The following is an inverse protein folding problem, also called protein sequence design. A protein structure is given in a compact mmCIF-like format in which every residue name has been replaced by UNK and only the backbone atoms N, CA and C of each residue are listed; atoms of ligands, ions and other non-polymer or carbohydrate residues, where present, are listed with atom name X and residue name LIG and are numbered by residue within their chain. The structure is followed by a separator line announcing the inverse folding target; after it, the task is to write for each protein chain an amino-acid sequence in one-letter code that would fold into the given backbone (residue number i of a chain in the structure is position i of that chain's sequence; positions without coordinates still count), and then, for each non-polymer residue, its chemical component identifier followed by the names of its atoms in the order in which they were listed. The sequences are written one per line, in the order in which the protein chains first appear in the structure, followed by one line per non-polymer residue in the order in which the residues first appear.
data_IF_722746317237
#
_entry.id   IF_722746317237
#
_cell.length_a   1.000
_cell.length_b   1.000
_cell.length_c   1.000
_cell.angle_alpha   90.00
_cell.angle_beta   90.00
_cell.angle_gamma   90.00
#
_symmetry.space_group_name_H-M   'P 1'
#
loop_
_entity.id
_entity.type
_entity.pdbx_description
1 polymer ?
#
# COMPACT_ATOMS: atom_id res chain seq x y z
N UNK A 1 28.21 -22.57 29.32
CA UNK A 1 28.43 -22.94 28.24
C UNK A 1 28.81 -21.49 27.54
N UNK A 2 29.83 -21.58 26.81
CA UNK A 2 30.43 -20.51 26.14
C UNK A 2 30.19 -20.04 25.05
N UNK A 3 29.37 -18.78 24.67
CA UNK A 3 29.09 -18.75 23.88
C UNK A 3 30.12 -18.20 22.38
N UNK A 4 30.46 -19.38 21.75
CA UNK A 4 31.92 -19.05 20.95
C UNK A 4 31.45 -18.29 19.82
N UNK A 5 32.79 -17.77 19.34
CA UNK A 5 32.75 -16.39 18.45
C UNK A 5 31.76 -16.61 17.23
N UNK A 6 31.61 -14.79 16.84
CA UNK A 6 31.47 -14.50 14.93
C UNK A 6 32.23 -15.21 14.62
N UNK A 7 31.57 -16.45 13.82
CA UNK A 7 32.53 -17.15 12.22
C UNK A 7 32.94 -15.71 11.56
N UNK A 8 34.03 -15.50 11.77
CA UNK A 8 34.66 -14.19 10.36
C UNK A 8 34.07 -14.94 9.21
N UNK A 9 33.68 -14.10 8.46
CA UNK A 9 32.48 -14.07 7.67
C UNK A 9 34.04 -14.28 6.18
N UNK A 10 34.26 -15.34 5.14
CA UNK A 10 35.40 -15.25 4.63
C UNK A 10 34.82 -13.95 3.29
N UNK A 11 36.24 -13.60 3.32
CA UNK A 11 36.36 -11.98 2.51
C UNK A 11 36.92 -11.97 0.62
N UNK A 12 36.79 -10.71 0.02
CA UNK A 12 37.12 -11.60 -1.63
C UNK A 12 39.12 -11.54 -1.10
N UNK A 13 39.70 -11.29 -0.16
CA UNK A 13 40.90 -11.93 0.18
C UNK A 13 40.82 -12.93 0.32
N UNK A 14 40.24 -13.78 1.04
CA UNK A 14 40.39 -15.41 1.36
C UNK A 14 40.40 -16.02 -0.38
N UNK A 15 38.95 -15.51 -0.59
CA UNK A 15 38.80 -16.38 -2.14
C UNK A 15 39.87 -16.28 -2.92
N UNK A 16 41.14 -14.96 -3.14
CA UNK A 16 41.57 -14.97 -3.86
C UNK A 16 43.13 -15.75 -3.62
N UNK A 17 42.91 -15.87 -2.19
CA UNK A 17 44.57 -16.59 -1.87
C UNK A 17 43.92 -18.22 -2.24
N UNK A 18 42.82 -18.89 -1.95
CA UNK A 18 42.39 -19.89 -2.04
C UNK A 18 42.23 -20.08 -3.46
N UNK A 19 42.17 -19.44 -4.52
CA UNK A 19 41.69 -19.52 -5.76
C UNK A 19 43.20 -19.17 -6.77
N UNK A 20 44.13 -19.13 -6.10
CA UNK A 20 45.29 -18.74 -6.39
C UNK A 20 46.11 -17.63 -7.48
N UNK A 21 44.81 -16.65 -7.23
CA UNK A 21 44.77 -15.26 -8.50
C UNK A 21 44.62 -13.94 -7.59
N UNK A 22 44.94 -13.15 -8.17
CA UNK A 22 44.65 -11.17 -7.71
C UNK A 22 43.23 -11.02 -7.60
N UNK A 23 43.31 -10.79 -6.48
CA UNK A 23 41.76 -9.44 -5.62
C UNK A 23 41.10 -9.32 -6.80
N UNK A 24 41.88 -8.32 -7.54
CA UNK A 24 40.86 -8.31 -8.91
C UNK A 24 40.50 -9.24 -10.08
N UNK A 25 41.22 -9.80 -10.04
CA UNK A 25 40.72 -11.39 -10.92
C UNK A 25 39.53 -11.88 -10.45
N UNK A 26 39.15 -11.95 -9.04
CA UNK A 26 37.97 -12.43 -8.17
C UNK A 26 37.17 -11.04 -8.17
N UNK A 27 37.63 -9.88 -8.09
CA UNK A 27 36.43 -8.91 -8.35
C UNK A 27 35.71 -8.95 -9.27
N UNK A 28 36.74 -9.07 -10.87
CA UNK A 28 36.11 -9.31 -11.90
C UNK A 28 34.77 -10.17 -12.36
N UNK A 29 35.28 -11.32 -12.19
CA UNK A 29 34.36 -12.25 -12.25
C UNK A 29 33.33 -11.85 -11.24
N UNK A 30 33.42 -11.91 -10.17
CA UNK A 30 31.85 -11.38 -9.06
C UNK A 30 31.03 -10.30 -9.86
N UNK A 31 32.02 -9.82 -10.76
CA UNK A 31 31.07 -8.66 -11.23
C UNK A 31 30.44 -9.31 -12.53
N UNK A 32 30.53 -10.34 -12.77
CA UNK A 32 30.20 -10.73 -14.10
C UNK A 32 31.39 -10.13 -15.12
N UNK A 33 32.56 -9.86 -14.97
CA UNK A 33 32.91 -9.88 -16.61
C UNK A 33 33.87 -10.94 -16.80
N UNK A 34 34.27 -11.11 -17.55
CA UNK A 34 34.98 -12.22 -18.29
C UNK A 34 36.11 -12.71 -17.58
N UNK A 35 36.81 -13.85 -17.49
CA UNK A 35 37.90 -14.11 -16.64
C UNK A 35 38.15 -15.26 -17.49
N UNK A 36 39.70 -15.27 -17.26
CA UNK A 36 39.87 -16.97 -18.43
C UNK A 36 39.61 -17.79 -17.91
N UNK A 37 39.11 -18.82 -18.37
CA UNK A 37 38.57 -20.14 -18.22
C UNK A 37 38.87 -20.84 -16.78
N UNK A 38 40.24 -21.06 -17.50
CA UNK A 38 41.20 -21.83 -15.91
C UNK A 38 40.82 -20.95 -14.37
N UNK A 39 41.03 -19.35 -14.56
CA UNK A 39 41.04 -18.36 -13.41
C UNK A 39 38.85 -18.95 -12.70
N UNK A 40 38.37 -18.75 -13.79
CA UNK A 40 37.10 -19.13 -13.34
C UNK A 40 36.45 -20.33 -12.44
N UNK A 41 37.05 -21.36 -13.19
CA UNK A 41 36.87 -22.76 -11.81
C UNK A 41 37.71 -22.53 -11.20
N UNK A 42 38.76 -22.09 -10.57
CA UNK A 42 39.12 -22.27 -9.56
C UNK A 42 39.07 -20.76 -8.88
N UNK A 43 37.90 -20.06 -9.34
CA UNK A 43 37.22 -19.10 -8.30
C UNK A 43 36.03 -19.50 -7.66
N UNK A 44 35.05 -20.35 -8.77
CA UNK A 44 34.08 -20.84 -8.39
C UNK A 44 34.16 -21.94 -7.56
N UNK A 45 35.13 -22.60 -7.56
CA UNK A 45 35.68 -23.74 -6.40
C UNK A 45 35.95 -23.18 -4.71
N UNK A 46 36.60 -22.16 -5.33
CA UNK A 46 37.40 -21.25 -3.86
C UNK A 46 36.05 -20.92 -3.30
N UNK A 47 35.01 -20.06 -3.67
CA UNK A 47 33.57 -19.55 -3.12
C UNK A 47 32.96 -20.53 -2.67
N UNK A 48 32.33 -21.45 -3.07
CA UNK A 48 31.57 -22.96 -2.73
C UNK A 48 32.58 -23.83 -0.93
N UNK A 49 33.85 -23.42 -1.71
CA UNK A 49 34.41 -24.03 -0.51
C UNK A 49 34.47 -23.41 0.92
N UNK A 50 34.60 -21.75 0.75
CA UNK A 50 34.84 -21.23 1.80
C UNK A 50 33.27 -20.55 2.48
N UNK A 51 32.19 -20.85 1.59
CA UNK A 51 31.06 -20.38 1.28
C UNK A 51 31.01 -19.25 1.58
N UNK A 52 31.63 -18.68 0.49
CA UNK A 52 31.73 -17.10 0.63
C UNK A 52 30.58 -16.44 -0.42
N UNK A 53 30.29 -15.27 0.73
CA UNK A 53 28.86 -14.72 0.21
C UNK A 53 29.19 -13.09 -0.13
N UNK A 54 29.12 -12.68 -1.01
CA UNK A 54 29.53 -11.43 -1.35
C UNK A 54 28.86 -10.23 -0.29
N UNK A 55 29.35 -9.65 0.58
CA UNK A 55 28.80 -8.76 1.41
C UNK A 55 27.95 -7.65 0.63
N UNK A 56 27.12 -7.23 0.78
CA UNK A 56 25.63 -6.01 0.20
C UNK A 56 26.92 -4.67 0.44
N UNK A 57 27.26 -4.33 1.44
CA UNK A 57 28.01 -3.46 2.16
C UNK A 57 29.23 -3.26 1.27
N UNK A 58 29.89 -4.42 0.82
CA UNK A 58 31.23 -4.19 -0.41
C UNK A 58 30.67 -3.68 -1.69
N UNK A 59 29.33 -4.20 -1.97
CA UNK A 59 28.81 -3.76 -3.25
C UNK A 59 28.37 -2.15 -3.31
N UNK A 60 27.58 -1.93 -2.29
CA UNK A 60 27.40 -0.63 -2.02
C UNK A 60 28.34 0.45 -1.90
N UNK A 61 29.72 0.78 -1.31
CA UNK A 61 30.71 1.23 -1.50
C UNK A 61 31.44 1.11 -3.23
N UNK A 62 31.13 0.27 -3.53
CA UNK A 62 31.55 0.45 -4.86
C UNK A 62 31.08 0.89 -6.17
N UNK A 63 29.81 1.38 -5.86
CA UNK A 63 28.71 1.56 -7.14
C UNK A 63 27.75 2.81 -6.55
N UNK A 64 28.29 2.91 -5.64
CA UNK A 64 27.44 4.14 -4.46
C UNK A 64 25.24 3.76 -4.41
N UNK A 65 25.50 2.43 -4.61
CA UNK A 65 23.75 2.30 -5.01
C UNK A 65 23.87 1.40 -3.97
N UNK A 66 22.56 1.05 -3.13
CA UNK A 66 22.88 -0.08 -2.36
C UNK A 66 21.61 -1.79 -3.30
N UNK A 67 20.80 -1.60 -4.62
CA UNK A 67 19.89 -2.02 -4.65
C UNK A 67 18.49 -2.38 -3.84
N UNK A 68 18.46 -1.39 -2.85
CA UNK A 68 17.19 -1.42 -1.91
C UNK A 68 16.37 -0.38 -2.28
N UNK A 69 15.01 -0.61 -2.34
CA UNK A 69 14.21 0.04 -1.91
C UNK A 69 13.41 0.30 -0.96
N UNK A 70 13.45 1.13 -0.26
CA UNK A 70 12.37 1.58 1.19
C UNK A 70 10.73 1.80 0.69
N UNK A 71 10.19 0.70 1.22
CA UNK A 71 8.73 0.90 1.37
C UNK A 71 8.22 1.11 3.23
N UNK A 72 7.32 2.35 2.82
CA UNK A 72 6.71 2.41 4.19
C UNK A 72 5.22 2.59 4.43
N UNK A 73 4.65 1.91 4.89
CA UNK A 73 3.66 1.84 5.18
C UNK A 73 2.83 1.62 6.98
N UNK A 74 1.67 2.16 6.97
CA UNK A 74 1.13 2.36 8.29
C UNK A 74 1.08 0.98 8.92
N UNK A 75 0.90 -0.17 7.53
CA UNK A 75 0.29 -1.35 8.58
C UNK A 75 0.60 -2.93 7.35
N UNK A 76 0.98 -3.66 7.35
CA UNK A 76 0.81 -5.18 5.92
C UNK A 76 -0.33 -5.70 6.43
N UNK A 77 -1.99 -4.68 6.12
CA UNK A 77 -3.12 -5.05 6.31
C UNK A 77 -3.42 -5.27 4.78
N UNK A 78 -4.56 -6.08 4.31
CA UNK A 78 -4.81 -6.88 3.12
C UNK A 78 -4.54 -6.18 1.78
N UNK A 79 -4.76 -4.85 1.85
CA UNK A 79 -4.23 -4.54 0.43
C UNK A 79 -2.52 -3.98 0.93
N UNK A 80 -1.94 -3.57 2.10
CA UNK A 80 -0.80 -3.31 1.75
C UNK A 80 0.03 -4.42 1.62
N UNK A 81 -0.72 -5.63 1.95
CA UNK A 81 0.18 -6.95 1.66
C UNK A 81 0.32 -7.44 0.44
N UNK A 82 -0.79 -7.17 -0.53
CA UNK A 82 -1.09 -7.10 -1.43
C UNK A 82 0.01 -6.88 -2.71
N UNK A 83 -0.46 -4.97 -2.25
CA UNK A 83 0.99 -3.99 -2.87
C UNK A 83 2.37 -4.09 -2.57
N UNK A 84 2.69 -5.01 -1.44
CA UNK A 84 4.16 -5.08 -1.05
C UNK A 84 4.22 -6.33 -2.06
N UNK A 85 3.60 -7.79 -2.12
CA UNK A 85 3.75 -8.79 -3.02
C UNK A 85 4.27 -8.56 -4.63
N UNK A 86 2.80 -7.42 -5.18
CA UNK A 86 3.39 -7.08 -6.20
C UNK A 86 4.75 -6.11 -6.68
N UNK A 87 4.84 -5.42 -5.93
CA UNK A 87 5.97 -4.65 -6.14
C UNK A 87 7.55 -5.59 -5.77
N UNK A 88 7.29 -6.14 -4.85
CA UNK A 88 8.32 -6.99 -4.75
C UNK A 88 8.32 -7.86 -5.71
N UNK A 89 7.72 -8.67 -6.92
CA UNK A 89 7.78 -9.03 -7.90
C UNK A 89 8.75 -8.32 -9.39
N UNK A 90 7.88 -7.11 -9.20
CA UNK A 90 8.52 -6.41 -10.14
C UNK A 90 10.00 -5.78 -9.85
N UNK A 91 10.34 -5.41 -8.31
CA UNK A 91 11.75 -5.01 -8.27
C UNK A 91 12.72 -6.07 -8.11
N UNK A 92 12.41 -7.11 -8.07
CA UNK A 92 13.22 -8.98 -8.60
C UNK A 92 13.89 -9.06 -9.71
N UNK A 93 12.78 -8.56 -10.43
CA UNK A 93 13.06 -8.76 -11.72
C UNK A 93 14.41 -7.97 -12.31
N UNK A 94 14.02 -6.67 -11.87
CA UNK A 94 15.29 -5.22 -12.00
C UNK A 94 16.19 -5.82 -10.96
N UNK A 95 16.56 -6.64 -10.31
CA UNK A 95 17.62 -6.81 -9.68
C UNK A 95 17.59 -6.10 -7.88
N UNK A 96 16.62 -5.70 -7.83
CA UNK A 96 16.35 -4.61 -6.57
C UNK A 96 15.63 -5.43 -5.28
N UNK A 97 15.90 -5.15 -4.10
CA UNK A 97 15.42 -5.65 -2.96
C UNK A 97 14.25 -4.79 -2.70
N UNK A 98 13.39 -4.83 -1.79
CA UNK A 98 12.43 -4.02 -0.75
C UNK A 98 12.70 -4.11 0.79
N UNK A 99 12.66 -3.28 1.04
CA UNK A 99 13.11 -3.41 2.63
C UNK A 99 11.84 -2.46 3.01
N UNK A 100 10.97 -3.02 4.23
CA UNK A 100 9.91 -2.83 4.08
C UNK A 100 10.02 -2.02 5.84
N UNK A 101 9.18 -1.07 6.41
CA UNK A 101 8.83 -0.75 7.62
C UNK A 101 7.27 -0.84 8.03
N UNK A 102 7.03 -1.04 8.94
CA UNK A 102 5.30 -0.82 9.63
C UNK A 102 5.68 0.49 10.43
N UNK A 103 4.64 1.76 10.78
CA UNK A 103 4.61 2.97 11.68
C UNK A 103 3.77 2.36 12.11
N UNK A 104 2.48 1.70 12.11
CA UNK A 104 1.26 1.79 12.85
C UNK A 104 0.35 3.28 12.98
N UNK A 105 0.44 4.13 11.94
CA UNK A 105 0.10 5.37 12.69
C UNK A 105 0.92 6.47 13.11
N UNK A 106 1.80 5.54 14.14
CA UNK A 106 2.49 6.54 15.01
C UNK A 106 3.87 7.11 14.45
N UNK A 107 3.50 8.93 14.82
CA UNK A 107 4.24 9.72 13.79
C UNK A 107 6.20 9.70 14.59
N UNK A 108 6.29 8.59 15.51
CA UNK A 108 7.76 8.81 16.04
C UNK A 108 8.40 7.96 15.03
N UNK A 109 7.49 6.38 14.94
CA UNK A 109 7.73 5.06 14.48
C UNK A 109 8.21 5.65 13.03
N UNK A 110 7.00 6.50 12.62
CA UNK A 110 7.18 7.37 10.89
C UNK A 110 8.58 7.81 10.97
N UNK A 111 9.20 8.98 11.75
CA UNK A 111 10.42 9.25 11.90
C UNK A 111 11.55 8.43 12.17
N UNK A 112 11.56 7.33 12.87
CA UNK A 112 12.43 6.22 12.94
C UNK A 112 12.21 5.00 11.87
N UNK A 113 11.38 5.31 11.26
CA UNK A 113 11.46 4.49 9.80
C UNK A 113 12.41 5.21 8.54
N UNK A 114 11.74 6.67 8.77
CA UNK A 114 12.82 7.12 7.75
C UNK A 114 14.32 7.44 8.25
N UNK A 115 14.37 8.00 9.18
CA UNK A 115 16.06 7.61 9.89
C UNK A 115 16.84 6.06 9.60
N UNK A 116 15.90 5.38 9.78
CA UNK A 116 16.32 3.73 9.37
C UNK A 116 16.54 3.53 7.86
N UNK A 117 15.76 4.00 7.00
CA UNK A 117 16.28 4.08 5.52
C UNK A 117 17.03 4.89 5.28
N UNK A 118 17.39 5.99 5.70
CA UNK A 118 18.21 6.57 5.39
C UNK A 118 19.80 6.37 6.16
N UNK A 119 19.80 5.52 7.06
CA UNK A 119 21.34 4.50 7.45
C UNK A 119 21.20 3.54 6.52
N UNK A 120 20.39 2.68 5.67
CA UNK A 120 20.55 1.46 4.95
C UNK A 120 20.68 2.19 3.65
N UNK A 121 21.34 3.74 3.34
CA UNK A 121 21.15 4.29 2.22
C UNK A 121 20.23 3.54 1.15
N UNK A 122 18.69 3.63 0.89
CA UNK A 122 18.19 3.19 0.10
C UNK A 122 18.18 4.04 -1.03
N UNK A 123 18.20 3.05 -2.21
CA UNK A 123 18.13 4.25 -3.64
C UNK A 123 16.99 4.70 -4.24
N UNK A 124 15.83 4.37 -3.35
CA UNK A 124 14.31 4.76 -3.36
C UNK A 124 13.51 4.83 -2.00
N UNK A 125 12.57 5.81 -2.22
CA UNK A 125 11.13 5.59 -1.03
C UNK A 125 10.28 5.42 -1.81
N UNK A 126 9.24 4.68 -1.74
CA UNK A 126 7.74 4.20 -1.50
C UNK A 126 7.31 4.57 -0.23
N UNK A 127 6.23 5.58 0.28
CA UNK A 127 5.63 5.89 1.19
C UNK A 127 3.97 5.89 0.85
N UNK A 128 3.33 5.21 2.14
CA UNK A 128 1.91 6.28 1.90
C UNK A 128 1.75 7.32 2.74
N UNK A 129 0.88 8.56 1.95
CA UNK A 129 0.92 10.27 2.60
C UNK A 129 0.27 9.57 3.99
N UNK A 130 0.26 10.77 4.89
CA UNK A 130 -0.02 11.36 6.14
C UNK A 130 0.21 12.91 6.16
N UNK A 131 -1.48 13.22 6.42
CA UNK A 131 -1.18 14.63 6.85
C UNK A 131 0.02 15.72 7.34
N UNK A 132 0.71 15.20 8.45
CA UNK A 132 1.35 15.32 9.10
C UNK A 132 3.23 14.93 8.89
N UNK A 133 2.66 14.20 7.63
CA UNK A 133 4.62 13.70 7.50
C UNK A 133 5.66 15.04 7.81
N UNK A 134 6.49 14.70 8.39
CA UNK A 134 7.65 15.82 9.40
C UNK A 134 8.64 16.11 7.66
N UNK A 135 9.43 17.61 7.54
CA UNK A 135 10.23 17.76 6.51
C UNK A 135 11.30 16.35 6.44
N UNK A 136 10.98 15.36 7.30
CA UNK A 136 12.05 14.58 6.88
C UNK A 136 12.31 13.83 5.64
N UNK A 137 10.73 13.51 4.91
CA UNK A 137 11.18 13.56 3.48
C UNK A 137 11.78 13.88 2.80
N UNK A 138 11.48 15.65 3.05
CA UNK A 138 12.17 16.40 2.09
C UNK A 138 13.62 16.11 1.76
N UNK A 139 14.48 15.79 3.60
CA UNK A 139 16.07 15.53 3.07
C UNK A 139 15.88 14.20 2.28
N UNK A 140 14.94 12.94 2.06
CA UNK A 140 15.47 12.61 1.01
C UNK A 140 15.38 13.56 -0.28
N UNK A 141 14.51 13.88 -0.54
CA UNK A 141 14.19 14.48 -2.11
C UNK A 141 15.19 15.34 -2.05
N UNK A 142 15.92 16.29 -1.72
CA UNK A 142 17.45 17.07 -1.37
C UNK A 142 18.49 16.11 -1.66
N UNK A 143 18.75 14.65 -1.04
CA UNK A 143 19.71 14.09 -0.78
C UNK A 143 19.61 13.41 -2.94
N UNK A 144 18.90 13.66 -3.66
CA UNK A 144 18.47 13.05 -4.88
C UNK A 144 17.86 11.95 -4.62
N UNK A 145 17.20 11.57 -3.42
CA UNK A 145 16.93 10.09 -3.70
C UNK A 145 15.53 9.97 -3.74
N UNK A 146 14.68 9.80 -5.52
CA UNK A 146 13.56 9.54 -5.85
C UNK A 146 12.62 9.18 -4.71
N UNK A 147 11.62 9.65 -4.57
CA UNK A 147 10.63 9.06 -3.46
C UNK A 147 9.25 9.10 -4.41
N UNK A 148 8.12 8.34 -4.30
CA UNK A 148 6.80 7.75 -4.65
C UNK A 148 6.20 8.24 -3.62
N UNK A 149 4.55 8.48 -3.70
CA UNK A 149 3.54 8.83 -2.50
C UNK A 149 2.64 8.01 -2.85
N UNK A 150 2.19 7.26 -2.58
CA UNK A 150 0.89 6.12 -2.61
C UNK A 150 -0.55 6.88 -1.81
N UNK A 151 -1.21 6.19 -2.15
CA UNK A 151 -2.92 6.08 -1.40
C UNK A 151 -3.29 7.30 -0.84
N UNK A 152 -2.58 8.18 0.32
CA UNK A 152 -2.70 9.74 0.01
C UNK A 152 -1.65 10.42 0.23
N UNK A 153 -1.86 11.96 -0.05
CA UNK A 153 -1.26 12.66 -0.41
C UNK A 153 -0.50 13.48 0.68
N UNK A 154 0.81 14.08 0.24
CA UNK A 154 1.65 14.91 1.22
C UNK A 154 1.46 16.32 0.50
N UNK A 155 0.40 17.13 0.88
CA UNK A 155 0.66 18.39 0.24
C UNK A 155 1.92 19.47 0.62
N UNK A 156 2.08 20.05 -0.49
CA UNK A 156 3.45 20.58 -0.96
C UNK A 156 4.91 20.16 -1.11
N UNK A 157 4.46 18.51 -0.53
CA UNK A 157 5.91 17.97 -1.39
C UNK A 157 5.95 17.54 -2.86
N UNK A 158 7.41 17.94 -3.04
CA UNK A 158 7.26 17.84 -4.73
C UNK A 158 8.09 16.12 -5.05
N UNK A 159 7.08 15.50 -5.02
CA UNK A 159 7.18 14.05 -5.60
C UNK A 159 6.51 13.36 -6.31
N UNK A 160 7.05 12.00 -6.76
CA UNK A 160 6.05 11.18 -7.79
C UNK A 160 4.81 10.84 -7.09
N UNK A 161 3.65 10.66 -7.45
CA UNK A 161 2.29 10.38 -7.25
C UNK A 161 1.65 9.02 -7.80
N UNK A 162 1.55 8.34 -6.85
CA UNK A 162 -0.09 7.25 -7.78
C UNK A 162 -0.71 7.14 -6.48
N UNK A 163 -2.31 7.40 -7.36
CA UNK A 163 -3.39 7.40 -6.25
C UNK A 163 -4.63 6.84 -7.51
N UNK A 164 -5.79 6.85 -6.48
CA UNK A 164 -6.86 6.28 -7.35
C UNK A 164 -7.49 7.25 -6.97
N UNK A 165 -8.98 7.34 -7.97
CA UNK A 165 -10.15 8.11 -8.17
C UNK A 165 -10.69 8.01 -6.77
N UNK A 166 -10.66 8.12 -6.10
CA UNK A 166 -11.52 8.21 -4.65
C UNK A 166 -12.84 8.62 -4.97
N UNK A 167 -13.00 9.78 -5.27
CA UNK A 167 -14.05 10.89 -5.10
C UNK A 167 -14.98 10.39 -6.01
N UNK A 168 -14.65 9.87 -7.86
CA UNK A 168 -15.37 9.45 -8.47
C UNK A 168 -16.00 7.75 -8.06
N UNK A 169 -15.02 7.03 -7.67
CA UNK A 169 -15.33 5.87 -7.16
C UNK A 169 -16.17 5.61 -6.32
N UNK A 170 -16.50 6.18 -4.91
CA UNK A 170 -17.37 6.51 -3.74
C UNK A 170 -19.12 7.35 -4.83
N UNK A 171 -18.74 8.14 -5.57
CA UNK A 171 -19.80 8.61 -5.75
C UNK A 171 -20.34 7.77 -7.07
N UNK A 172 -20.35 6.97 -7.83
CA UNK A 172 -20.22 5.52 -8.64
C UNK A 172 -20.86 4.74 -7.72
N UNK A 173 -20.72 4.29 -6.29
CA UNK A 173 -20.95 3.46 -5.24
C UNK A 173 -21.95 3.80 -4.85
N UNK A 174 -22.18 5.19 -4.56
CA UNK A 174 -23.24 5.89 -3.54
C UNK A 174 -24.78 6.16 -4.77
N UNK A 175 -23.78 6.63 -6.25
CA UNK A 175 -24.95 6.61 -7.21
C UNK A 175 -26.13 5.61 -7.41
N UNK A 176 -24.93 4.30 -7.33
CA UNK A 176 -25.50 2.92 -7.59
C UNK A 176 -26.94 2.69 -6.26
N UNK A 177 -26.27 2.80 -5.42
CA UNK A 177 -27.53 2.66 -4.26
C UNK A 177 -28.91 3.65 -4.38
N UNK A 178 -28.57 4.60 -5.09
CA UNK A 178 -29.90 5.72 -5.57
C UNK A 178 -30.31 5.35 -6.35
N UNK A 179 -29.72 4.79 -7.60
CA UNK A 179 -30.47 4.45 -8.78
C UNK A 179 -31.33 3.05 -8.23
N UNK A 180 -31.29 2.06 -7.46
CA UNK A 180 -31.87 0.96 -6.96
C UNK A 180 -32.97 1.72 -5.96
N UNK A 181 -33.29 2.96 -5.45
CA UNK A 181 -34.23 3.83 -4.94
C UNK A 181 -34.38 3.61 -3.36
N UNK A 182 -32.70 3.95 -3.01
CA UNK A 182 -32.22 4.03 -1.70
C UNK A 182 -32.39 5.69 -1.89
N UNK A 183 -33.15 6.28 -0.41
CA UNK A 183 -33.18 7.38 0.04
C UNK A 183 -32.55 7.53 1.27
N UNK A 184 -32.52 6.61 2.12
CA UNK A 184 -31.95 6.91 3.46
C UNK A 184 -30.30 6.07 3.65
N UNK A 185 -29.70 6.81 3.19
CA UNK A 185 -27.66 6.22 2.83
C UNK A 185 -26.89 6.86 3.94
N UNK A 186 -26.17 6.27 4.47
CA UNK A 186 -25.60 6.54 5.59
C UNK A 186 -24.02 6.00 5.16
N UNK A 187 -23.04 6.75 5.69
CA UNK A 187 -22.05 6.49 5.70
C UNK A 187 -20.74 6.42 6.72
N UNK A 188 -20.23 5.17 6.80
CA UNK A 188 -18.56 5.20 7.74
C UNK A 188 -17.70 5.50 7.05
N UNK A 189 -17.40 6.72 7.14
CA UNK A 189 -16.28 7.35 6.56
C UNK A 189 -14.88 7.33 7.89
N UNK A 190 -13.84 7.72 7.04
CA UNK A 190 -12.55 7.12 7.75
C UNK A 190 -11.99 8.79 8.18
N UNK A 191 -11.05 8.87 8.67
CA UNK A 191 -10.26 10.25 9.20
C UNK A 191 -10.41 11.06 8.02
N UNK A 192 -10.59 12.62 8.67
CA UNK A 192 -10.69 13.53 6.94
C UNK A 192 -9.20 14.52 7.02
N UNK A 193 -8.04 13.97 8.37
CA UNK A 193 -7.07 14.60 7.58
C UNK A 193 -6.31 13.67 6.74
N UNK A 194 -6.53 12.96 6.22
CA UNK A 194 -6.10 12.10 5.48
C UNK A 194 -6.78 12.20 3.67
N UNK A 195 -6.42 12.22 2.60
CA UNK A 195 -6.97 12.73 1.21
C UNK A 195 -7.72 12.12 1.03
N UNK A 196 -7.60 10.41 0.97
CA UNK A 196 -8.44 9.42 0.55
C UNK A 196 -9.70 9.44 1.15
N UNK A 197 -9.76 9.87 2.62
CA UNK A 197 -11.08 9.92 3.39
C UNK A 197 -12.23 10.74 3.12
N UNK A 198 -11.05 12.24 2.76
CA UNK A 198 -11.72 13.62 2.51
C UNK A 198 -12.44 13.62 0.96
N UNK A 199 -11.70 12.97 0.35
CA UNK A 199 -11.88 12.56 -1.07
C UNK A 199 -13.32 11.63 -1.18
N UNK A 200 -13.48 10.47 -0.35
CA UNK A 200 -14.38 9.25 -0.51
C UNK A 200 -15.83 10.43 0.28
N UNK A 201 -15.37 10.60 1.16
CA UNK A 201 -16.95 11.80 1.50
C UNK A 201 -17.64 12.91 0.70
N UNK A 202 -16.49 13.54 -0.24
CA UNK A 202 -16.67 14.49 -1.15
C UNK A 202 -17.67 13.43 -2.42
N UNK A 203 -17.12 12.10 -2.52
CA UNK A 203 -17.66 11.43 -3.68
C UNK A 203 -19.69 11.16 -3.42
N UNK A 204 -19.74 10.75 -1.96
CA UNK A 204 -20.85 10.60 -1.15
C UNK A 204 -21.89 11.91 -1.26
N UNK A 205 -21.24 12.70 -0.87
CA UNK A 205 -21.69 14.04 -0.63
C UNK A 205 -22.60 14.68 -2.18
N UNK A 206 -21.38 14.18 -3.14
CA UNK A 206 -21.68 14.80 -4.64
C UNK A 206 -22.53 13.83 -5.43
N UNK A 207 -22.88 12.79 -4.75
CA UNK A 207 -23.95 11.86 -5.02
C UNK A 207 -25.28 12.17 -4.30
N UNK A 208 -25.70 12.20 -3.31
CA UNK A 208 -26.66 12.64 -2.50
C UNK A 208 -27.37 13.84 -3.40
N UNK A 209 -26.22 14.89 -3.44
CA UNK A 209 -26.81 16.19 -4.10
C UNK A 209 -27.05 16.15 -5.57
N UNK A 210 -26.44 15.28 -6.47
CA UNK A 210 -27.42 14.59 -7.63
C UNK A 210 -28.23 14.31 -7.87
N UNK A 211 -29.00 13.16 -6.62
CA UNK A 211 -30.00 12.49 -6.34
C UNK A 211 -30.81 13.48 -6.36
N UNK A 212 -30.52 14.62 -5.30
CA UNK A 212 -31.99 15.09 -4.75
C UNK A 212 -32.07 14.62 -3.94
N UNK A 213 -31.15 13.78 -2.95
CA UNK A 213 -31.01 13.89 -1.48
C UNK A 213 -30.40 14.80 -0.65
N UNK A 214 -31.57 14.95 0.86
CA UNK A 214 -31.11 15.22 1.65
C UNK A 214 -29.82 15.42 2.43
N UNK A 215 -28.73 16.04 2.46
CA UNK A 215 -27.99 15.55 3.41
C UNK A 215 -28.35 15.42 5.29
N UNK A 216 -28.19 14.87 6.11
CA UNK A 216 -28.65 13.93 7.26
C UNK A 216 -27.21 13.93 7.84
N UNK A 217 -26.52 14.91 8.74
CA UNK A 217 -25.29 15.00 9.65
C UNK A 217 -25.63 13.70 10.22
N UNK A 218 -26.56 13.27 10.78
CA UNK A 218 -26.97 11.91 11.77
C UNK A 218 -26.65 10.70 11.18
N UNK A 219 -26.59 10.40 9.76
CA UNK A 219 -26.05 9.73 9.09
C UNK A 219 -24.45 9.67 8.55
N UNK A 220 -24.02 10.29 9.01
CA UNK A 220 -22.30 10.82 9.20
C UNK A 220 -22.23 9.77 10.71
N UNK A 221 -20.81 8.85 10.60
CA UNK A 221 -20.71 8.43 11.50
C UNK A 221 -18.48 8.08 11.32
N UNK A 222 -17.74 8.74 11.39
CA UNK A 222 -16.32 8.23 11.14
C UNK A 222 -16.05 7.23 11.96
N UNK A 223 -15.81 6.11 11.21
CA UNK A 223 -15.23 5.07 11.90
C UNK A 223 -13.53 4.62 11.84
N UNK A 224 -12.53 5.83 11.86
CA UNK A 224 -11.37 6.08 11.77
C UNK A 224 -10.74 4.72 10.79
N UNK A 225 -11.37 4.47 10.06
CA UNK A 225 -10.51 3.25 9.24
C UNK A 225 -10.92 2.15 10.12
N UNK A 226 -10.93 2.08 11.23
CA UNK A 226 -11.05 0.36 12.24
C UNK A 226 -12.76 -0.36 12.01
N UNK A 227 -11.82 -1.63 12.82
CA UNK A 227 -13.93 -2.75 12.33
C UNK A 227 -14.43 -2.26 13.61
N UNK A 228 -13.50 -2.04 14.88
CA UNK A 228 -14.57 -1.34 15.75
C UNK A 228 -15.56 0.12 15.32
N UNK A 229 -14.96 0.77 14.96
CA UNK A 229 -15.26 1.97 14.27
C UNK A 229 -16.41 1.80 13.86
N UNK A 230 -16.59 0.86 12.28
CA UNK A 230 -17.15 -0.33 12.10
C UNK A 230 -18.81 -0.13 12.56
N UNK A 231 -18.22 -1.05 13.35
CA UNK A 231 -19.22 -1.68 14.18
C UNK A 231 -20.25 -0.32 14.90
N UNK A 232 -19.23 0.27 15.57
CA UNK A 232 -20.28 1.69 15.74
C UNK A 232 -20.62 2.38 15.47
N UNK A 233 -20.63 2.82 14.01
CA UNK A 233 -21.36 3.15 12.75
C UNK A 233 -22.64 2.76 12.72
N UNK A 234 -22.60 1.33 12.21
CA UNK A 234 -23.78 0.32 12.30
C UNK A 234 -24.74 0.92 13.34
N UNK A 235 -24.62 0.52 14.84
CA UNK A 235 -24.92 0.33 15.82
C UNK A 235 -25.56 2.02 16.11
N UNK A 236 -24.96 2.97 15.95
CA UNK A 236 -25.30 3.84 16.13
C UNK A 236 -26.57 4.92 14.87
N UNK A 237 -26.15 4.31 13.30
CA UNK A 237 -27.03 3.98 12.32
C UNK A 237 -28.59 3.41 12.58
N UNK A 238 -28.79 2.43 13.23
CA UNK A 238 -29.79 1.41 13.16
C UNK A 238 -30.46 1.82 14.52
N UNK A 239 -30.08 2.74 15.38
CA UNK A 239 -30.85 3.46 16.56
C UNK A 239 -30.85 4.63 16.31
N UNK A 240 -31.30 5.29 15.43
CA UNK A 240 -32.05 6.62 14.57
C UNK A 240 -33.71 5.97 14.77
N UNK A 241 -34.64 6.91 15.01
CA UNK A 241 -35.68 7.13 15.06
C UNK A 241 -36.26 6.41 13.37
N UNK A 242 -35.29 7.36 12.43
CA UNK A 242 -35.39 6.70 10.89
C UNK A 242 -34.31 5.88 10.54
N UNK A 243 -34.18 4.81 10.37
CA UNK A 243 -32.34 4.28 10.26
C UNK A 243 -32.44 4.40 8.81
N UNK A 244 -31.06 4.37 8.37
CA UNK A 244 -30.80 4.34 6.82
C UNK A 244 -31.25 2.93 6.34
N UNK A 245 -31.89 2.81 4.82
CA UNK A 245 -31.84 1.87 3.97
C UNK A 245 -31.01 1.41 3.29
N UNK A 246 -29.71 2.04 3.58
CA UNK A 246 -28.35 1.50 2.69
C UNK A 246 -26.79 2.19 3.54
N UNK A 247 -25.90 1.37 3.73
CA UNK A 247 -24.88 1.95 4.07
C UNK A 247 -23.78 2.11 3.20
N UNK A 248 -22.85 3.12 2.96
CA UNK A 248 -21.85 3.25 2.09
C UNK A 248 -20.56 2.85 3.16
N UNK A 249 -19.50 1.98 2.86
CA UNK A 249 -18.52 1.95 4.40
C UNK A 249 -17.48 2.39 3.56
N UNK A 250 -16.50 3.27 4.02
CA UNK A 250 -15.49 4.00 3.20
C UNK A 250 -14.46 3.34 3.10
N UNK A 251 -14.31 1.84 4.10
CA UNK A 251 -13.05 0.56 3.95
C UNK A 251 -13.49 -0.66 4.03
N UNK A 252 -12.81 -1.57 4.08
CA UNK A 252 -13.13 -3.17 3.98
C UNK A 252 -13.09 -3.27 5.73
N UNK A 253 -12.18 -2.76 6.67
CA UNK A 253 -11.98 -2.95 7.78
C UNK A 253 -13.10 -2.77 8.67
N UNK A 254 -13.65 -1.27 8.48
CA UNK A 254 -15.02 -0.64 8.87
C UNK A 254 -16.02 -1.39 8.12
N UNK A 255 -16.27 -2.08 7.30
CA UNK A 255 -17.15 -3.23 6.79
C UNK A 255 -17.70 -4.24 6.81
N UNK A 256 -16.11 -4.68 8.42
CA UNK A 256 -16.10 -6.15 9.01
C UNK A 256 -16.63 -5.65 10.03
N UNK A 257 -16.55 -4.68 10.92
CA UNK A 257 -17.13 -3.96 11.83
C UNK A 257 -18.87 -4.14 11.32
N UNK A 258 -18.98 -3.34 10.64
CA UNK A 258 -20.55 -3.48 10.37
C UNK A 258 -21.73 -4.71 10.36
N UNK A 259 -20.40 -6.01 9.07
CA UNK A 259 -20.80 -7.54 8.98
C UNK A 259 -20.98 -8.22 10.43
N UNK A 260 -20.28 -7.78 11.31
CA UNK A 260 -20.32 -8.29 12.84
C UNK A 260 -21.13 -8.14 13.44
N UNK A 261 -22.36 -6.57 13.72
CA UNK A 261 -22.68 -6.01 14.15
C UNK A 261 -24.16 -7.16 13.27
N UNK A 262 -24.27 -7.13 12.05
CA UNK A 262 -25.40 -7.52 11.46
C UNK A 262 -25.79 -8.81 11.79
N UNK A 263 -24.62 -9.72 11.82
CA UNK A 263 -24.54 -11.14 12.14
C UNK A 263 -25.40 -11.29 13.53
N UNK A 264 -24.77 -10.41 14.64
CA UNK A 264 -24.99 -10.87 16.33
C UNK A 264 -26.41 -9.87 16.23
N UNK A 265 -26.80 -9.44 15.62
CA UNK A 265 -28.65 -8.77 15.83
C UNK A 265 -29.31 -9.47 15.17
N UNK A 266 -28.73 -10.31 14.07
CA UNK A 266 -29.45 -11.01 12.70
C UNK A 266 -30.23 -10.24 11.81
N UNK A 267 -29.58 -9.19 12.10
CA UNK A 267 -30.26 -8.59 10.51
C UNK A 267 -29.64 -8.86 9.27
N UNK A 268 -30.64 -9.21 7.74
CA UNK A 268 -30.18 -9.14 6.80
C UNK A 268 -29.46 -8.05 5.96
N UNK A 269 -28.76 -8.54 5.54
CA UNK A 269 -28.75 -7.99 4.20
C UNK A 269 -28.79 -8.61 2.22
N UNK A 270 -29.11 -8.14 2.06
CA UNK A 270 -29.69 -6.89 1.74
C UNK A 270 -30.59 -6.57 2.12
N UNK A 271 -31.89 -7.11 2.66
CA UNK A 271 -33.09 -6.69 3.09
C UNK A 271 -33.67 -5.80 4.22
N UNK A 272 -32.84 -5.94 5.17
CA UNK A 272 -32.76 -4.90 6.50
C UNK A 272 -32.01 -3.58 6.25
N UNK A 273 -30.35 -3.75 5.57
CA UNK A 273 -29.81 -2.58 5.28
C UNK A 273 -29.15 -3.25 4.44
N UNK A 274 -28.69 -2.52 3.33
CA UNK A 274 -27.89 -2.39 2.30
C UNK A 274 -26.13 -1.93 2.13
N UNK A 275 -25.60 -3.01 1.99
CA UNK A 275 -24.07 -2.42 2.14
C UNK A 275 -23.32 -2.32 1.18
N UNK A 276 -22.73 -1.30 0.41
CA UNK A 276 -21.63 -1.35 -0.27
C UNK A 276 -20.34 -1.33 0.65
N UNK A 277 -19.00 -1.80 0.15
CA UNK A 277 -17.55 -1.26 0.71
C UNK A 277 -16.87 -0.27 -0.56
N UNK A 278 -15.71 0.10 0.08
CA UNK A 278 -14.76 0.69 -0.58
C UNK A 278 -13.50 -0.20 -0.20
N UNK A 279 -12.93 -0.40 -1.44
CA UNK A 279 -11.82 -1.72 -0.81
C UNK A 279 -12.77 -3.07 -1.10
N UNK A 280 -12.23 -3.91 -2.10
CA UNK A 280 -12.57 -5.41 -2.02
C UNK A 280 -11.76 -6.18 -1.74
N UNK A 281 -11.83 -7.39 -0.92
CA UNK A 281 -11.23 -8.77 -0.28
C UNK A 281 -12.06 -9.83 -0.47
N UNK A 282 -11.09 -10.74 -0.35
CA UNK A 282 -11.84 -12.12 -0.56
C UNK A 282 -12.74 -12.84 0.42
N UNK A 283 -12.87 -12.41 1.63
CA UNK A 283 -13.59 -12.70 2.59
C UNK A 283 -14.74 -12.37 2.13
N UNK A 284 -15.09 -11.03 1.52
CA UNK A 284 -16.68 -10.20 0.72
C UNK A 284 -17.10 -11.46 -0.09
N UNK A 285 -16.53 -12.89 -0.45
CA UNK A 285 -17.33 -13.61 -1.37
C UNK A 285 -17.77 -14.87 -0.51
N UNK A 286 -17.32 -14.75 0.74
CA UNK A 286 -18.05 -16.03 1.75
C UNK A 286 -19.28 -15.59 2.09
N UNK A 287 -20.05 -13.98 2.31
CA UNK A 287 -20.95 -13.31 2.42
C UNK A 287 -21.73 -14.17 1.32
N UNK A 288 -23.36 -14.36 2.13
CA UNK A 288 -24.02 -15.31 1.49
C UNK A 288 -24.61 -14.88 -0.53
N UNK A 289 -24.47 -13.77 -0.44
CA UNK A 289 -24.86 -13.10 -1.88
C UNK A 289 -23.26 -12.42 -2.45
N UNK A 290 -22.17 -12.23 -1.41
CA UNK A 290 -21.44 -11.35 -1.43
C UNK A 290 -21.61 -9.61 -1.24
N UNK A 291 -20.51 -9.38 -1.09
CA UNK A 291 -20.78 -7.98 -0.18
C UNK A 291 -20.11 -7.14 -1.80
N UNK A 292 -20.76 -6.05 -2.16
CA UNK A 292 -20.98 -4.96 -3.22
C UNK A 292 -19.56 -4.20 -2.75
N UNK A 293 -18.90 -4.21 -3.45
CA UNK A 293 -17.34 -3.44 -3.01
C UNK A 293 -16.76 -2.48 -4.55
N UNK A 294 -16.51 -1.62 -3.77
CA UNK A 294 -14.93 -0.56 -4.79
C UNK A 294 -13.61 -1.50 -4.83
N UNK A 295 -13.31 -2.05 -5.67
CA UNK A 295 -12.25 -2.67 -5.98
C UNK A 295 -11.12 -1.81 -6.92
N UNK A 296 -9.84 -1.23 -5.75
CA UNK A 296 -8.87 -0.58 -6.28
C UNK A 296 -7.93 -1.36 -7.50
N UNK A 297 -7.24 -0.76 -8.22
CA UNK A 297 -6.44 -1.88 -8.99
C UNK A 297 -4.90 -2.01 -8.48
N UNK A 298 -4.77 -2.84 -7.83
CA UNK A 298 -3.67 -2.69 -6.81
C UNK A 298 -2.46 -3.33 -7.85
N UNK A 299 -2.53 -4.12 -8.73
CA UNK A 299 -1.47 -4.32 -9.77
C UNK A 299 -0.89 -3.36 -10.38
N UNK A 300 -2.22 -2.41 -10.46
CA UNK A 300 -1.84 -1.40 -11.81
C UNK A 300 -1.22 -0.15 -11.08
N UNK A 301 -1.37 -0.33 -9.64
CA UNK A 301 -0.85 0.94 -8.51
C UNK A 301 0.67 0.45 -8.27
N UNK A 302 1.10 -1.09 -8.26
CA UNK A 302 2.53 -1.29 -8.68
C UNK A 302 3.11 -1.66 -9.21
N UNK A 303 2.49 -1.41 -10.54
CA UNK A 303 3.19 -1.57 -11.94
C UNK A 303 3.33 0.12 -12.13
N UNK A 304 2.40 1.45 -11.54
CA UNK A 304 2.93 2.14 -11.61
C UNK A 304 3.96 3.01 -10.86
N UNK A 305 4.05 2.53 -9.61
CA UNK A 305 5.19 2.97 -8.80
C UNK A 305 6.23 2.47 -9.12
N UNK A 306 6.70 1.05 -9.69
CA UNK A 306 7.50 0.39 -10.07
C UNK A 306 8.28 1.38 -11.44
N UNK A 307 7.45 1.47 -12.51
CA UNK A 307 7.65 2.22 -13.31
C UNK A 307 8.17 3.88 -12.73
N UNK A 308 7.86 4.15 -12.04
CA UNK A 308 8.68 5.66 -11.68
C UNK A 308 9.64 5.39 -10.64
N UNK A 309 9.76 4.65 -10.60
CA UNK A 309 10.48 4.01 -8.92
C UNK A 309 12.21 3.87 -9.92
N UNK A 310 11.66 2.70 -10.98
CA UNK A 310 13.09 2.27 -12.15
C UNK A 310 13.16 3.63 -12.77
N UNK A 311 12.47 4.37 -13.43
CA UNK A 311 12.63 5.54 -14.66
C UNK A 311 13.95 6.04 -13.58
N UNK A 312 13.35 6.79 -12.54
CA UNK A 312 14.34 7.44 -11.51
C UNK A 312 15.53 7.24 -11.39
N UNK A 313 15.84 6.28 -11.14
CA UNK A 313 17.31 5.29 -10.80
C UNK A 313 17.51 4.86 -12.25
N UNK A 314 17.17 5.12 -13.34
CA UNK A 314 17.82 4.36 -14.52
C UNK A 314 17.88 5.58 -15.51
N UNK A 315 17.22 6.27 -15.49
CA UNK A 315 17.10 7.23 -16.72
C UNK A 315 17.68 8.76 -16.54
N UNK A 316 18.71 9.75 -17.06
CA UNK A 316 18.83 11.23 -16.97
C UNK A 316 18.03 12.10 -17.02
N UNK A 317 16.97 11.23 -18.14
CA UNK A 317 16.31 12.87 -18.64
C UNK A 317 14.55 12.28 -18.06
N UNK A 318 14.13 12.22 -16.89
CA UNK A 318 13.29 11.50 -16.20
C UNK A 318 11.95 13.10 -16.34
N UNK A 319 10.92 13.22 -16.40
CA UNK A 319 10.43 14.54 -16.46
C UNK A 319 10.20 14.90 -15.09
N UNK A 320 9.65 16.32 -14.87
CA UNK A 320 9.17 16.91 -12.95
C UNK A 320 8.44 15.81 -12.67
N UNK A 321 7.50 15.95 -11.49
CA UNK A 321 6.85 15.28 -10.67
C UNK A 321 5.92 14.45 -11.67
N UNK A 322 5.48 13.48 -11.17
CA UNK A 322 4.50 12.63 -12.16
C UNK A 322 3.16 12.25 -11.22
N UNK A 323 2.10 12.84 -11.54
CA UNK A 323 1.04 12.12 -10.74
C UNK A 323 0.22 11.26 -12.13
N UNK A 324 -0.34 10.04 -11.10
CA UNK A 324 -1.29 9.17 -12.38
C UNK A 324 -2.34 8.46 -11.21
N UNK A 325 -3.58 8.79 -11.88
CA UNK A 325 -4.55 8.36 -10.76
C UNK A 325 -5.30 7.27 -11.47
N UNK A 326 -5.48 6.21 -11.03
CA UNK A 326 -6.05 5.16 -11.93
C UNK A 326 -7.80 4.77 -11.39
N UNK A 327 -8.61 4.50 -12.07
CA UNK A 327 -10.19 3.95 -11.96
C UNK A 327 -10.03 2.88 -11.28
N UNK A 328 -11.07 3.00 -10.18
CA UNK A 328 -11.09 1.59 -9.70
C UNK A 328 -12.42 1.45 -10.06
N UNK A 329 -12.90 -0.69 -9.95
CA UNK A 329 -13.74 -0.80 -10.12
C UNK A 329 -14.98 -0.99 -9.20
N UNK A 330 -16.40 -1.27 -9.75
CA UNK A 330 -17.40 -0.99 -8.96
C UNK A 330 -17.63 -2.59 -9.28
N UNK A 331 -17.61 -3.96 -8.10
CA UNK A 331 -17.82 -5.39 -8.08
C UNK A 331 -19.38 -5.32 -7.86
N UNK A 332 -20.17 -5.72 -8.06
CA UNK A 332 -21.65 -5.70 -8.17
C UNK A 332 -22.08 -6.95 -7.46
N UNK A 333 -22.01 -7.43 -6.18
CA UNK A 333 -22.89 -8.61 -5.40
C UNK A 333 -24.50 -8.20 -4.98
N UNK A 334 -24.66 -9.22 -4.42
CA UNK A 334 -26.12 -9.50 -3.98
C UNK A 334 -26.45 -8.03 -2.76
N UNK A 335 -25.31 -7.81 -2.05
CA UNK A 335 -25.23 -7.10 -0.70
C UNK A 335 -25.88 -5.67 -0.72
N UNK A 336 -26.16 -4.96 -2.20
CA UNK A 336 -26.83 -3.68 -2.47
C UNK A 336 -28.33 -3.45 -3.15
N UNK A 337 -28.64 -5.07 -2.67
CA UNK A 337 -30.11 -4.88 -3.75
C UNK A 337 -31.47 -4.35 -2.61
N UNK A 338 -31.75 -3.32 -3.72
CA UNK A 338 -33.27 -3.02 -3.34
C UNK A 338 -34.21 -3.30 -3.11
N UNK A 339 -35.04 -4.27 -1.98
CA UNK A 339 -36.23 -4.51 -2.53
C UNK A 339 -37.50 -4.26 -1.69
N UNK A 340 -37.96 -3.22 -2.09
CA UNK A 340 -39.20 -2.43 -2.24
C UNK A 340 -40.02 -3.77 -1.64
N UNK A 341 -40.30 -3.28 -0.33
CA UNK A 341 -41.66 -4.55 0.35
C UNK A 341 -42.84 -4.12 -0.30
N UNK A 342 -43.50 -4.80 -1.54
CA UNK A 342 -45.18 -4.79 -2.34
C UNK A 342 -46.24 -4.21 -0.56
N UNK A 343 -46.03 -3.07 -0.90
CA UNK A 343 -47.14 -2.73 0.38
C UNK A 343 -48.45 -2.78 -1.14
#
# INVERSE_FOLDING_TARGET
MEITGKRKQATIHDVAEAAGVAIGTVSRYLNGQTVRNGNRAEIERAIEALSFQRSAAARAMKSDKTDVIGFLTPELDEFHAQLLNHLARLFRQSGRTLLTYCHDGDIRLLSESLSYFAGQNVDALILAGHGDIPNEVERFVERGIPVTVYNNDIMGLRVDRVFVENAKASYRAVRHLIDLGHTRIATAFGTLDTSSGLQRLNGYQQALEEGRIPFNPSYLHSGDWTEEGGYSAIQKFMALAEPPTAVFSANYKMTYGILEWVREHRARVPEDIAIVSFDDVELFRLYDDGVTAIAQPIEKIAQSISAYVLSRLTQDNVPDIRTRTLDCNLILRGSSHFRRSSR
#
